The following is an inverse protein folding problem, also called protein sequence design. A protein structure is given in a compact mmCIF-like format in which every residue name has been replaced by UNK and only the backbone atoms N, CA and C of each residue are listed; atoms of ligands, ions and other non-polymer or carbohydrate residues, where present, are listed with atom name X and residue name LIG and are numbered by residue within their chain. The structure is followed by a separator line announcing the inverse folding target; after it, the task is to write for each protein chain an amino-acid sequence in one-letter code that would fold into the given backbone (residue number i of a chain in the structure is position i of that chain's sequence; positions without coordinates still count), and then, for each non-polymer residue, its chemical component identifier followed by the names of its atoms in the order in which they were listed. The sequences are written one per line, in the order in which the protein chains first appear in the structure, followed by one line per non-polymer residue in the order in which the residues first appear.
data_IF_363705541941
#
_entry.id   IF_363705541941
#
_cell.length_a   1.000
_cell.length_b   1.000
_cell.length_c   1.000
_cell.angle_alpha   90.00
_cell.angle_beta   90.00
_cell.angle_gamma   90.00
#
_symmetry.space_group_name_H-M   'P 1'
#
loop_
_entity.id
_entity.type
_entity.pdbx_description
1 polymer ?
#
# COMPACT_ATOMS: atom_id res chain seq x y z
N UNK A 1 71.34 -62.73 4.87
CA UNK A 1 71.51 -62.85 6.51
C UNK A 1 72.83 -61.99 6.28
N UNK A 2 72.38 -60.53 6.33
CA UNK A 2 71.79 -59.47 6.73
C UNK A 2 73.02 -59.09 8.62
N UNK A 3 73.62 -58.24 8.47
CA UNK A 3 73.64 -56.87 8.41
C UNK A 3 74.64 -55.78 8.51
N UNK A 4 75.31 -55.37 8.15
CA UNK A 4 74.64 -53.61 7.56
C UNK A 4 75.07 -52.68 8.62
N UNK A 5 75.69 -51.77 8.25
CA UNK A 5 75.60 -49.96 8.93
C UNK A 5 76.42 -49.54 10.26
N UNK A 6 77.43 -48.67 9.24
CA UNK A 6 77.32 -47.12 10.22
C UNK A 6 78.90 -46.90 10.56
N UNK A 7 79.59 -45.98 9.62
CA UNK A 7 80.57 -44.80 9.68
C UNK A 7 80.06 -43.86 10.38
N UNK A 8 81.73 -43.34 10.78
CA UNK A 8 81.54 -41.93 11.00
C UNK A 8 80.72 -41.17 11.94
N UNK A 9 81.39 -40.54 13.29
CA UNK A 9 81.11 -39.33 14.08
C UNK A 9 82.32 -38.22 14.04
N UNK A 10 82.21 -37.46 13.18
CA UNK A 10 82.83 -36.33 13.43
C UNK A 10 82.31 -35.11 14.19
N UNK A 11 82.79 -34.58 15.17
CA UNK A 11 82.66 -33.35 15.31
C UNK A 11 81.59 -32.29 15.28
N UNK A 12 80.47 -31.93 16.38
CA UNK A 12 79.08 -31.32 16.22
C UNK A 12 80.35 -29.91 17.61
N UNK A 13 80.05 -28.77 17.31
CA UNK A 13 80.17 -28.04 18.15
C UNK A 13 78.81 -27.21 18.32
N UNK A 14 78.65 -27.04 20.14
CA UNK A 14 77.53 -26.05 20.43
C UNK A 14 77.43 -24.81 19.98
N UNK A 15 76.34 -24.74 18.93
CA UNK A 15 75.75 -23.63 18.57
C UNK A 15 74.70 -23.29 19.48
N UNK A 16 74.52 -21.87 20.50
CA UNK A 16 73.65 -21.28 21.31
C UNK A 16 72.34 -21.17 20.27
N UNK A 17 71.45 -21.99 20.48
CA UNK A 17 70.42 -21.33 19.86
C UNK A 17 70.12 -19.93 20.31
N UNK A 18 69.99 -18.79 19.54
CA UNK A 18 69.02 -17.51 20.02
C UNK A 18 67.60 -18.05 19.94
N UNK A 19 66.98 -17.77 21.03
CA UNK A 19 65.30 -18.00 20.71
C UNK A 19 64.17 -16.83 19.85
N UNK A 20 64.75 -16.74 19.09
CA UNK A 20 64.06 -16.35 17.99
C UNK A 20 62.95 -16.00 18.74
N UNK A 21 62.34 -14.79 19.45
CA UNK A 21 61.11 -14.10 19.93
C UNK A 21 59.86 -14.42 18.21
N UNK A 22 58.60 -14.57 18.86
CA UNK A 22 57.51 -14.27 17.83
C UNK A 22 57.41 -13.11 17.27
N UNK A 23 57.01 -13.17 16.26
CA UNK A 23 56.72 -11.73 15.81
C UNK A 23 55.33 -11.15 16.15
N UNK A 24 55.44 -10.10 16.70
CA UNK A 24 54.24 -8.99 17.58
C UNK A 24 52.58 -9.48 16.75
N UNK A 25 51.34 -9.27 17.13
CA UNK A 25 50.28 -9.64 16.31
C UNK A 25 50.20 -8.83 15.49
N UNK A 26 49.57 -9.08 14.63
CA UNK A 26 49.06 -7.80 13.58
C UNK A 26 48.16 -7.18 14.17
N UNK A 27 48.17 -5.39 13.76
CA UNK A 27 47.21 -4.71 14.09
C UNK A 27 45.77 -5.51 13.66
N UNK A 28 44.27 -5.52 14.11
CA UNK A 28 43.09 -5.36 13.52
C UNK A 28 43.05 -4.91 12.05
N UNK A 29 42.29 -5.59 11.32
CA UNK A 29 42.03 -4.26 9.71
C UNK A 29 40.84 -3.27 10.47
N UNK A 30 41.40 -2.38 9.93
CA UNK A 30 41.14 -1.19 9.78
C UNK A 30 38.97 -1.25 9.65
N UNK A 31 38.34 -1.38 10.66
CA UNK A 31 36.66 -1.02 10.39
C UNK A 31 36.42 -0.32 9.68
N UNK A 32 36.02 -1.12 8.59
CA UNK A 32 35.31 -0.01 7.35
C UNK A 32 34.33 0.54 7.93
N UNK A 33 33.99 2.33 7.80
CA UNK A 33 32.60 2.70 8.20
C UNK A 33 31.70 2.01 8.77
N UNK A 34 30.91 2.31 9.10
CA UNK A 34 29.73 1.47 9.66
C UNK A 34 28.84 1.14 8.17
N UNK A 35 28.16 0.40 8.19
CA UNK A 35 27.13 0.55 7.06
C UNK A 35 26.07 2.08 7.51
N UNK A 36 26.02 3.18 6.70
CA UNK A 36 24.92 4.04 6.59
C UNK A 36 23.91 3.86 6.86
N UNK A 37 23.80 3.77 8.57
CA UNK A 37 22.04 3.41 8.76
C UNK A 37 21.12 3.83 8.11
N UNK A 38 20.32 3.24 7.31
CA UNK A 38 19.08 3.83 6.89
C UNK A 38 18.31 4.97 7.56
N UNK A 39 18.41 6.57 7.15
CA UNK A 39 17.78 7.21 7.66
C UNK A 39 16.25 7.19 7.46
N UNK A 40 15.84 7.42 8.44
CA UNK A 40 14.49 7.20 8.22
C UNK A 40 13.75 7.23 7.04
N UNK A 41 13.06 5.60 6.87
CA UNK A 41 12.22 5.02 5.36
C UNK A 41 11.18 5.57 5.41
N UNK A 42 10.47 6.47 4.75
CA UNK A 42 9.64 6.99 4.20
C UNK A 42 8.25 6.16 4.15
N UNK A 43 6.97 6.49 4.61
CA UNK A 43 5.96 5.24 5.04
C UNK A 43 4.78 5.84 3.84
N UNK A 44 4.17 4.87 3.44
CA UNK A 44 3.33 5.36 2.85
C UNK A 44 2.24 3.97 3.21
N UNK A 45 1.23 4.01 3.90
CA UNK A 45 0.20 3.52 4.67
C UNK A 45 -0.92 3.34 3.47
N UNK A 46 -1.19 2.04 3.24
CA UNK A 46 -2.54 1.47 2.61
C UNK A 46 -3.39 1.05 3.23
N UNK A 47 -4.27 1.91 3.44
CA UNK A 47 -5.96 1.25 4.17
C UNK A 47 -6.06 0.31 3.45
N UNK A 48 -7.07 -1.10 3.90
CA UNK A 48 -8.02 -1.78 3.20
C UNK A 48 -9.17 -1.90 4.36
N UNK A 49 -9.89 -2.31 3.74
CA UNK A 49 -11.32 -3.01 4.53
C UNK A 49 -12.46 -2.16 3.89
N UNK A 50 -13.70 -3.31 4.20
CA UNK A 50 -14.89 -2.58 4.14
C UNK A 50 -15.41 -1.11 4.38
N UNK A 51 -16.66 -0.97 3.58
CA UNK A 51 -17.26 0.42 4.32
C UNK A 51 -17.98 0.09 5.96
N UNK A 52 -17.16 0.88 6.77
CA UNK A 52 -18.01 0.84 7.91
C UNK A 52 -17.21 0.31 8.89
N UNK A 53 -15.74 -0.53 8.49
CA UNK A 53 -14.70 -1.38 9.42
C UNK A 53 -13.91 -1.11 10.17
N UNK A 54 -14.03 0.36 10.06
CA UNK A 54 -13.28 1.50 10.69
C UNK A 54 -11.40 2.00 10.35
N UNK A 55 -11.76 1.86 8.71
CA UNK A 55 -10.29 2.57 7.83
C UNK A 55 -10.44 3.86 8.61
N UNK A 56 -11.02 5.10 8.68
CA UNK A 56 -10.82 6.23 8.88
C UNK A 56 -10.28 6.47 9.97
N UNK A 57 -11.03 5.71 11.36
CA UNK A 57 -10.69 5.47 12.48
C UNK A 57 -8.72 5.43 12.20
N UNK A 58 -8.25 4.33 12.05
CA UNK A 58 -7.01 3.90 11.87
C UNK A 58 -6.58 5.19 11.43
N UNK A 59 -6.96 5.52 10.29
CA UNK A 59 -6.21 6.65 9.66
C UNK A 59 -5.98 7.94 10.78
N UNK A 60 -7.18 8.34 11.61
CA UNK A 60 -7.04 9.14 12.26
C UNK A 60 -5.77 8.72 13.29
N UNK A 61 -5.91 7.99 14.23
CA UNK A 61 -5.04 7.13 14.95
C UNK A 61 -3.45 7.15 14.62
N UNK A 62 -2.91 6.87 12.98
CA UNK A 62 -1.73 7.25 12.39
C UNK A 62 -2.02 8.81 12.43
N UNK A 63 -2.51 9.17 12.07
CA UNK A 63 -2.40 11.13 11.83
C UNK A 63 -1.79 11.20 13.61
N UNK A 64 -2.42 11.18 14.77
CA UNK A 64 -2.40 11.59 15.64
C UNK A 64 -0.84 10.97 16.41
N UNK A 65 -0.83 9.77 16.19
CA UNK A 65 0.84 9.15 16.29
C UNK A 65 2.10 9.80 15.49
N UNK A 66 1.40 10.31 14.20
CA UNK A 66 2.51 11.06 13.49
C UNK A 66 2.24 12.08 12.69
N UNK A 67 1.96 13.37 13.88
CA UNK A 67 1.08 14.50 13.51
C UNK A 67 1.69 15.22 11.90
N UNK A 68 2.89 14.60 11.37
CA UNK A 68 3.05 15.23 9.77
C UNK A 68 3.11 14.15 8.62
N UNK A 69 1.89 13.45 9.52
CA UNK A 69 1.20 12.43 8.03
C UNK A 69 0.17 13.20 7.67
N UNK A 70 -0.33 12.94 5.99
CA UNK A 70 -1.11 13.58 5.25
C UNK A 70 -2.10 12.26 5.23
N UNK A 71 -3.39 12.10 4.89
CA UNK A 71 -4.50 10.82 5.08
C UNK A 71 -4.97 11.45 3.58
N UNK A 72 -5.16 11.02 2.52
CA UNK A 72 -5.81 10.64 1.07
C UNK A 72 -6.99 10.16 1.39
N UNK A 73 -8.17 10.23 0.68
CA UNK A 73 -8.89 9.68 0.56
C UNK A 73 -9.78 10.18 -1.25
N UNK A 74 -9.93 8.95 -1.71
CA UNK A 74 -11.19 9.27 -3.23
C UNK A 74 -12.42 9.66 -2.24
N UNK A 75 -13.05 9.26 -1.21
CA UNK A 75 -14.48 10.06 -0.83
C UNK A 75 -14.16 10.93 -0.87
N UNK A 76 -12.66 11.84 -0.58
CA UNK A 76 -12.74 13.63 -0.57
C UNK A 76 -13.19 14.13 -1.41
N UNK A 77 -13.31 13.58 -2.85
CA UNK A 77 -13.61 14.32 -3.72
C UNK A 77 -15.28 14.52 -4.00
N UNK A 78 -16.04 13.88 -3.47
CA UNK A 78 -17.21 13.94 -3.02
C UNK A 78 -17.98 14.65 -2.14
N UNK A 79 -17.58 15.03 -1.36
CA UNK A 79 -17.62 16.39 -0.32
C UNK A 79 -18.06 17.67 -1.15
N UNK A 80 -19.13 18.71 -1.08
CA UNK A 80 -19.26 19.77 -1.62
C UNK A 80 -18.93 21.22 -0.69
N UNK A 81 -18.51 22.31 -1.01
CA UNK A 81 -18.55 23.07 -0.06
C UNK A 81 -19.04 23.42 1.50
N UNK A 82 -20.52 22.71 0.98
CA UNK A 82 -21.18 22.95 2.22
C UNK A 82 -20.85 22.02 2.93
N UNK A 83 -19.85 21.12 3.00
CA UNK A 83 -19.52 19.50 3.90
C UNK A 83 -20.81 18.82 3.58
N UNK A 84 -21.58 18.76 2.24
CA UNK A 84 -22.50 17.28 1.73
C UNK A 84 -22.04 16.16 1.38
N UNK A 85 -22.41 15.02 1.55
CA UNK A 85 -21.60 14.18 0.52
C UNK A 85 -22.55 13.81 -0.37
N UNK A 86 -22.06 13.95 -1.55
CA UNK A 86 -22.55 13.32 -3.23
C UNK A 86 -22.23 12.64 -3.73
N UNK A 87 -22.14 11.52 -3.90
CA UNK A 87 -21.72 10.10 -4.46
C UNK A 87 -22.30 10.06 -6.02
N UNK A 88 -21.39 10.03 -6.78
CA UNK A 88 -21.44 10.26 -8.21
C UNK A 88 -20.81 9.45 -8.79
N UNK A 89 -20.95 7.94 -9.49
CA UNK A 89 -20.00 6.86 -10.22
C UNK A 89 -19.30 7.08 -11.16
N UNK A 90 -20.86 8.28 -12.02
CA UNK A 90 -19.62 8.91 -13.50
C UNK A 90 -18.59 9.69 -13.12
N UNK A 91 -18.06 10.36 -11.65
CA UNK A 91 -16.68 11.10 -11.63
C UNK A 91 -15.97 9.94 -10.82
N UNK A 92 -16.45 8.73 -10.64
CA UNK A 92 -15.28 7.93 -9.70
C UNK A 92 -13.86 7.81 -10.23
N UNK A 93 -14.22 7.51 -11.76
CA UNK A 93 -12.85 7.60 -12.34
C UNK A 93 -11.56 8.68 -12.24
N UNK A 94 -12.26 9.95 -12.25
CA UNK A 94 -11.95 10.97 -12.00
C UNK A 94 -11.34 11.14 -10.71
N UNK A 95 -12.28 10.87 -9.88
CA UNK A 95 -12.14 11.30 -7.86
C UNK A 95 -10.49 10.05 -7.60
N UNK A 96 -10.37 9.25 -8.29
CA UNK A 96 -9.25 8.54 -8.32
C UNK A 96 -8.01 8.75 -8.96
N UNK A 97 -7.95 9.62 -10.14
CA UNK A 97 -7.05 10.17 -10.23
C UNK A 97 -6.53 11.48 -9.76
N UNK A 98 -7.86 12.18 -9.27
CA UNK A 98 -7.76 13.50 -8.37
C UNK A 98 -6.57 13.04 -6.60
N UNK A 99 -7.44 11.88 -6.38
CA UNK A 99 -6.45 11.05 -5.21
C UNK A 99 -5.20 11.12 -5.45
N UNK A 100 -4.57 10.28 -6.45
CA UNK A 100 -3.57 9.79 -7.20
C UNK A 100 -2.59 10.92 -6.98
N UNK A 101 -2.92 12.05 -7.71
CA UNK A 101 -2.63 13.14 -8.35
C UNK A 101 -2.25 14.07 -6.69
N UNK A 102 -2.48 13.74 -5.50
CA UNK A 102 -2.23 14.39 -4.69
C UNK A 102 -1.12 14.14 -3.42
N UNK A 103 -1.65 12.35 -3.90
CA UNK A 103 -0.53 11.24 -3.10
C UNK A 103 0.70 12.19 -3.59
N UNK A 104 0.47 11.29 -5.42
CA UNK A 104 2.16 11.85 -5.53
C UNK A 104 2.68 13.18 -5.41
N UNK A 105 1.89 14.25 -5.71
CA UNK A 105 3.01 15.64 -5.55
C UNK A 105 3.62 15.53 -4.08
N UNK A 106 2.09 14.93 -2.66
CA UNK A 106 3.11 14.72 -1.69
C UNK A 106 4.41 13.83 -1.95
N UNK A 107 4.28 12.58 -2.13
CA UNK A 107 5.24 11.79 -2.49
C UNK A 107 6.90 12.66 -2.64
N UNK A 108 6.70 13.30 -3.98
CA UNK A 108 7.75 14.10 -4.42
C UNK A 108 8.31 15.17 -3.47
N UNK A 109 7.09 15.85 -2.74
CA UNK A 109 7.60 16.86 -1.78
C UNK A 109 8.13 16.07 -0.61
N UNK A 110 8.41 14.52 -0.68
CA UNK A 110 9.37 13.80 0.84
C UNK A 110 8.23 13.97 1.92
N UNK A 111 7.18 13.92 2.02
CA UNK A 111 5.89 14.33 2.89
C UNK A 111 6.46 12.55 3.69
N UNK A 112 6.05 12.18 4.38
CA UNK A 112 6.07 11.24 5.14
C UNK A 112 5.49 11.13 7.00
N UNK A 113 4.32 10.44 7.26
CA UNK A 113 4.19 9.09 6.79
C UNK A 113 2.79 9.50 5.22
N UNK A 114 2.08 8.75 4.53
CA UNK A 114 1.76 9.43 3.38
C UNK A 114 0.64 8.24 3.79
N UNK A 115 -1.07 8.33 4.17
CA UNK A 115 -1.88 7.84 4.64
C UNK A 115 -2.91 7.69 3.48
N UNK A 116 -3.40 6.39 2.29
CA UNK A 116 -4.47 6.23 1.13
C UNK A 116 -5.43 5.18 2.32
N UNK A 117 -6.45 6.13 2.54
CA UNK A 117 -8.05 5.18 3.47
C UNK A 117 -9.13 5.67 2.14
N UNK A 118 -8.65 4.49 1.32
CA UNK A 118 -9.85 3.91 0.45
C UNK A 118 -10.07 2.92 0.84
N UNK A 119 -10.94 2.18 0.34
CA UNK A 119 -11.64 0.78 0.62
C UNK A 119 -10.56 -0.27 -0.16
N UNK A 120 -9.90 -0.52 -1.24
CA UNK A 120 -8.64 -1.33 -1.85
C UNK A 120 -9.45 -2.55 -1.29
N UNK A 121 -10.01 -2.89 -2.25
CA UNK A 121 -10.57 -4.59 -1.87
C UNK A 121 -9.82 -5.36 -2.96
N UNK A 122 -9.14 -4.88 -3.73
CA UNK A 122 -8.12 -5.57 -4.70
C UNK A 122 -6.98 -4.98 -5.12
N UNK A 123 -5.69 -6.09 -5.08
CA UNK A 123 -4.49 -5.59 -5.28
C UNK A 123 -4.24 -4.50 -6.72
N UNK A 124 -5.25 -4.56 -7.99
CA UNK A 124 -4.79 -3.69 -8.54
C UNK A 124 -5.29 -2.02 -8.67
N UNK A 125 -6.02 -2.00 -7.32
CA UNK A 125 -6.62 -0.64 -6.79
C UNK A 125 -5.39 0.39 -6.27
N UNK A 126 -4.47 -0.49 -5.26
CA UNK A 126 -3.27 0.07 -4.70
C UNK A 126 -2.09 -0.22 -5.66
N UNK A 127 -1.81 -0.55 -6.90
CA UNK A 127 -1.28 -0.35 -7.72
C UNK A 127 -0.46 0.70 -8.08
N UNK A 128 -1.08 1.78 -8.25
CA UNK A 128 -0.27 2.96 -8.58
C UNK A 128 -0.10 3.75 -7.05
N UNK A 129 -0.11 3.69 -6.67
CA UNK A 129 -0.16 4.04 -4.98
C UNK A 129 1.36 3.30 -5.00
N UNK A 130 1.40 1.92 -5.08
CA UNK A 130 2.49 1.67 -4.45
C UNK A 130 3.71 1.83 -6.09
N UNK A 131 3.52 2.12 -7.01
CA UNK A 131 4.37 2.11 -8.26
C UNK A 131 5.14 3.51 -7.71
N UNK A 132 4.12 4.23 -7.42
CA UNK A 132 4.39 6.01 -6.91
C UNK A 132 5.18 5.71 -5.63
N UNK A 133 5.43 5.32 -4.41
CA UNK A 133 5.80 4.31 -3.22
C UNK A 133 7.48 4.50 -3.60
N UNK A 134 7.63 3.53 -4.70
CA UNK A 134 8.98 2.49 -4.77
C UNK A 134 9.68 3.80 -6.23
N UNK A 135 9.26 4.52 -6.77
CA UNK A 135 9.23 5.94 -7.54
C UNK A 135 10.32 6.63 -6.49
N UNK A 136 9.69 6.86 -5.36
CA UNK A 136 9.95 7.97 -4.67
C UNK A 136 10.80 7.60 -3.49
N UNK A 137 11.48 6.01 -3.42
CA UNK A 137 11.75 5.79 -1.54
C UNK A 137 11.18 5.51 -0.88
N UNK A 138 10.07 5.11 -0.44
CA UNK A 138 8.71 5.05 0.20
C UNK A 138 8.22 3.27 0.50
N UNK A 139 8.72 2.92 1.67
CA UNK A 139 8.43 2.02 1.99
C UNK A 139 6.85 1.62 2.43
N UNK A 140 6.62 0.51 1.65
CA UNK A 140 4.85 0.37 1.70
C UNK A 140 4.16 -0.58 3.07
N UNK A 141 3.28 -0.22 3.47
CA UNK A 141 2.73 -0.56 4.59
C UNK A 141 1.61 -0.83 4.24
N UNK A 142 0.59 -2.42 4.57
CA UNK A 142 -0.42 -2.37 4.11
C UNK A 142 -1.28 -2.60 5.37
N UNK A 143 -2.33 -1.52 6.15
CA UNK A 143 -2.62 -1.84 6.90
C UNK A 143 -4.74 -2.31 7.02
N UNK A 144 -5.07 -3.20 8.06
CA UNK A 144 -6.49 -3.03 7.99
C UNK A 144 -6.46 -2.83 9.44
N UNK A 145 -8.23 -1.80 9.95
CA UNK A 145 -8.63 -1.96 10.97
C UNK A 145 -8.51 -3.62 11.81
N UNK A 146 -8.08 -3.60 13.28
CA UNK A 146 -8.39 -4.17 13.87
C UNK A 146 -9.59 -4.75 14.59
N UNK A 147 -10.69 -4.31 13.74
CA UNK A 147 -12.22 -4.33 14.55
C UNK A 147 -12.69 -5.40 14.51
N UNK A 148 -13.48 -6.35 15.10
CA UNK A 148 -13.76 -7.49 15.65
C UNK A 148 -15.30 -7.94 14.68
N UNK A 149 -15.81 -6.58 14.34
CA UNK A 149 -16.87 -6.43 13.06
C UNK A 149 -16.61 -6.74 11.41
N UNK A 150 -14.90 -6.38 11.35
CA UNK A 150 -14.46 -5.93 10.09
C UNK A 150 -15.15 -6.60 8.92
N UNK A 151 -15.59 -7.98 8.67
CA UNK A 151 -16.25 -8.64 8.12
C UNK A 151 -17.66 -8.59 8.05
N UNK A 152 -17.86 -8.40 9.23
CA UNK A 152 -19.48 -8.76 9.91
C UNK A 152 -20.67 -7.94 9.22
N UNK A 153 -21.01 -8.22 7.67
CA UNK A 153 -21.94 -7.23 6.50
C UNK A 153 -22.46 -7.01 8.07
N UNK A 154 -23.56 -6.98 8.56
CA UNK A 154 -24.92 -6.27 9.09
C UNK A 154 -24.56 -4.70 9.97
N UNK A 155 -22.93 -5.17 11.23
CA UNK A 155 -22.76 -4.18 11.48
C UNK A 155 -21.75 -3.66 10.89
N UNK A 156 -21.49 -3.75 9.66
CA UNK A 156 -21.01 -2.18 8.95
C UNK A 156 -21.97 -2.02 8.13
N UNK A 157 -23.06 -2.38 7.49
CA UNK A 157 -24.05 -1.60 7.36
C UNK A 157 -24.89 -0.66 8.14
N UNK A 158 -24.60 -1.21 9.29
CA UNK A 158 -25.19 -0.33 10.46
C UNK A 158 -24.13 1.22 10.66
N UNK A 159 -23.08 0.73 10.72
CA UNK A 159 -21.76 1.64 11.11
C UNK A 159 -21.39 2.40 9.70
N UNK A 160 -21.40 2.44 8.45
CA UNK A 160 -20.99 2.79 7.16
C UNK A 160 -22.14 4.02 7.42
N UNK A 161 -21.24 5.30 7.46
CA UNK A 161 -21.75 6.68 7.03
C UNK A 161 -22.17 7.24 5.49
N UNK A 162 -21.76 6.53 4.58
CA UNK A 162 -21.75 6.97 3.44
C UNK A 162 -23.51 6.46 2.76
N UNK A 163 -23.76 5.55 3.64
CA UNK A 163 -25.29 4.94 3.08
C UNK A 163 -24.69 3.66 1.77
N UNK A 164 -23.77 3.29 2.15
CA UNK A 164 -23.67 1.85 1.09
C UNK A 164 -24.67 1.15 1.85
N UNK A 165 -25.45 0.48 0.77
CA UNK A 165 -26.83 -0.36 1.09
C UNK A 165 -25.52 -1.76 1.29
N UNK A 166 -26.23 -2.51 2.38
CA UNK A 166 -25.95 -3.79 2.88
C UNK A 166 -25.56 -5.35 1.90
N UNK A 167 -26.58 -5.60 1.02
CA UNK A 167 -26.17 -6.32 -0.05
C UNK A 167 -24.89 -5.70 -1.09
N UNK A 168 -24.95 -4.64 -1.08
CA UNK A 168 -23.15 -3.77 -1.85
C UNK A 168 -22.25 -4.34 -0.74
N UNK A 169 -22.44 -3.83 0.03
CA UNK A 169 -21.29 -4.19 1.51
C UNK A 169 -20.71 -6.26 0.93
N UNK A 170 -22.20 -6.95 1.27
CA UNK A 170 -21.95 -8.47 0.92
C UNK A 170 -20.95 -8.59 0.02
N UNK A 171 -21.34 -8.00 -1.31
CA UNK A 171 -20.85 -8.04 -2.98
C UNK A 171 -19.05 -7.62 -2.39
N UNK A 172 -19.14 -6.57 -1.87
CA UNK A 172 -17.75 -5.92 -1.50
C UNK A 172 -16.73 -7.00 -0.53
N UNK A 173 -17.61 -7.79 0.55
CA UNK A 173 -16.75 -8.57 1.00
C UNK A 173 -16.51 -10.04 0.26
N UNK A 174 -17.34 -10.25 -0.23
CA UNK A 174 -16.87 -11.67 -1.27
C UNK A 174 -15.70 -11.47 -2.21
N UNK A 175 -15.33 -10.12 -2.96
CA UNK A 175 -14.58 -9.66 -3.63
C UNK A 175 -13.52 -9.15 -2.80
N UNK A 176 -13.39 -9.47 -1.51
CA UNK A 176 -12.29 -8.91 -0.71
C UNK A 176 -10.60 -9.63 -0.54
N UNK A 177 -9.91 -9.12 -1.72
CA UNK A 177 -8.73 -9.84 -1.60
C UNK A 177 -8.02 -9.94 -0.37
N UNK A 178 -7.64 -11.30 0.22
CA UNK A 178 -6.34 -11.49 1.94
C UNK A 178 -5.12 -11.60 0.81
N UNK A 179 -4.36 -11.44 2.07
CA UNK A 179 -2.81 -11.92 2.36
C UNK A 179 -1.99 -11.26 1.10
N UNK A 180 -2.45 -10.08 1.13
CA UNK A 180 -1.56 -8.73 -0.21
C UNK A 180 -0.67 -8.75 0.14
N UNK A 181 0.38 -8.69 -0.54
CA UNK A 181 1.90 -8.27 -0.91
C UNK A 181 1.97 -7.58 -1.52
N UNK A 182 3.27 -6.77 -0.90
CA UNK A 182 4.02 -5.89 -2.31
C UNK A 182 3.95 -6.40 -3.50
N UNK A 183 4.39 -7.31 -3.76
CA UNK A 183 4.76 -8.46 -4.65
C UNK A 183 3.85 -8.47 -5.56
N UNK A 184 2.34 -8.89 -5.24
CA UNK A 184 0.90 -9.40 -5.50
C UNK A 184 0.65 -8.00 -6.36
N UNK A 185 1.03 -6.77 -5.38
CA UNK A 185 -0.02 -5.62 -5.81
C UNK A 185 1.04 -4.95 -7.11
N UNK A 186 2.52 -5.17 -7.01
CA UNK A 186 3.05 -4.40 -8.33
C UNK A 186 2.57 -5.43 -9.29
N UNK A 187 2.35 -6.74 -9.62
CA UNK A 187 1.81 -7.56 -10.42
C UNK A 187 0.38 -7.73 -10.62
N UNK A 188 -0.44 -7.08 -10.05
CA UNK A 188 -1.88 -7.10 -10.34
C UNK A 188 -2.08 -6.29 -11.59
N UNK A 189 -3.50 -6.94 -11.92
CA UNK A 189 -4.01 -6.14 -13.62
C UNK A 189 -5.53 -5.76 -13.52
N UNK A 190 -5.54 -4.80 -13.11
CA UNK A 190 -7.54 -4.46 -13.67
C UNK A 190 -8.06 -4.85 -14.75
N UNK A 191 -9.46 -5.67 -13.98
CA UNK A 191 -9.97 -6.77 -15.14
C UNK A 191 -10.12 -6.00 -16.23
N UNK A 192 -10.20 -5.85 -17.56
CA UNK A 192 -10.59 -5.42 -18.96
C UNK A 192 -11.78 -5.64 -18.97
N UNK A 193 -12.59 -4.78 -19.73
CA UNK A 193 -14.04 -4.99 -19.79
C UNK A 193 -14.17 -5.75 -20.79
N UNK A 194 -13.65 -6.31 -21.75
CA UNK A 194 -13.56 -7.71 -22.87
C UNK A 194 -13.55 -9.03 -22.11
N UNK A 195 -12.92 -9.82 -20.82
CA UNK A 195 -13.03 -10.78 -20.44
C UNK A 195 -13.71 -11.32 -19.64
N UNK A 196 -15.25 -10.19 -19.92
CA UNK A 196 -16.71 -10.50 -18.87
C UNK A 196 -17.81 -10.87 -19.73
N UNK A 197 -17.05 -11.83 -21.06
CA UNK A 197 -18.39 -11.88 -21.79
C UNK A 197 -18.13 -13.64 -22.47
N UNK A 198 -16.77 -14.06 -22.04
CA UNK A 198 -16.12 -15.52 -22.44
C UNK A 198 -16.94 -16.61 -21.16
N UNK A 199 -17.03 -15.72 -20.00
CA UNK A 199 -17.18 -17.04 -18.64
C UNK A 199 -18.87 -17.13 -18.66
N UNK A 200 -19.91 -17.03 -20.09
CA UNK A 200 -21.10 -16.83 -20.04
C UNK A 200 -21.23 -18.19 -20.92
N UNK A 201 -20.52 -18.64 -21.77
CA UNK A 201 -20.81 -19.68 -22.80
C UNK A 201 -20.27 -21.32 -22.02
N UNK A 202 -20.64 -21.37 -20.11
CA UNK A 202 -21.01 -22.48 -19.60
C UNK A 202 -21.96 -22.71 -18.39
N UNK A 203 -23.11 -22.12 -19.11
CA UNK A 203 -23.94 -22.47 -17.90
C UNK A 203 -25.27 -21.93 -18.57
N UNK A 204 -26.32 -22.70 -18.09
CA UNK A 204 -27.60 -22.66 -18.84
C UNK A 204 -28.19 -21.42 -18.31
N UNK A 205 -29.22 -20.98 -19.25
CA UNK A 205 -29.74 -19.82 -19.60
C UNK A 205 -31.01 -19.85 -18.50
N UNK A 206 -31.30 -18.82 -17.46
CA UNK A 206 -32.32 -18.70 -16.81
C UNK A 206 -31.84 -16.93 -17.06
N UNK A 207 -33.00 -16.53 -17.03
CA UNK A 207 -32.77 -15.08 -17.95
C UNK A 207 -32.68 -13.75 -16.48
N UNK A 208 -31.63 -13.11 -16.73
CA UNK A 208 -31.30 -12.15 -15.46
C UNK A 208 -29.93 -11.61 -16.14
N UNK A 209 -30.14 -10.35 -16.59
CA UNK A 209 -29.03 -9.70 -17.00
C UNK A 209 -29.15 -8.42 -17.54
N UNK A 210 -28.11 -7.46 -16.71
CA UNK A 210 -27.45 -7.28 -17.26
C UNK A 210 -26.35 -6.15 -16.43
N UNK A 211 -25.18 -6.59 -15.64
CA UNK A 211 -24.49 -5.18 -14.59
C UNK A 211 -24.23 -4.10 -15.73
N UNK A 212 -24.28 -2.86 -15.37
CA UNK A 212 -23.34 -1.92 -14.88
C UNK A 212 -22.87 -1.88 -13.61
N UNK A 213 -21.32 -1.67 -13.64
CA UNK A 213 -20.84 -0.86 -12.26
C UNK A 213 -21.09 0.26 -11.90
N UNK A 214 -22.32 0.97 -10.90
CA UNK A 214 -22.76 1.99 -11.07
C UNK A 214 -23.87 2.56 -11.89
N UNK A 215 -25.12 1.59 -12.16
CA UNK A 215 -26.67 2.61 -11.88
C UNK A 215 -27.18 1.47 -11.56
N UNK A 216 -28.64 1.13 -10.78
CA UNK A 216 -29.33 2.21 -10.81
C UNK A 216 -30.32 2.23 -9.44
N UNK A 217 -30.47 3.56 -9.43
CA UNK A 217 -32.01 4.03 -8.45
C UNK A 217 -32.60 4.72 -9.60
N UNK A 218 -34.09 4.94 -10.07
CA UNK A 218 -34.52 5.63 -10.79
C UNK A 218 -34.65 6.64 -9.30
N UNK A 219 -34.14 8.44 -10.06
CA UNK A 219 -34.64 9.81 -9.03
C UNK A 219 -35.90 9.92 -10.45
N UNK A 220 -36.73 10.13 -9.85
CA UNK A 220 -37.69 10.91 -10.76
C UNK A 220 -37.51 12.49 -10.73
N UNK A 221 -36.59 12.81 -12.43
CA UNK A 221 -36.98 14.34 -12.30
C UNK A 221 -38.24 15.38 -12.92
N UNK A 222 -38.74 16.05 -11.89
CA UNK A 222 -39.68 17.10 -13.01
C UNK A 222 -38.02 17.71 -13.51
N UNK A 223 -39.04 18.55 -14.55
CA UNK A 223 -38.14 19.81 -15.70
C UNK A 223 -38.11 21.14 -14.40
N UNK A 224 -36.29 21.34 -15.42
CA UNK A 224 -35.74 22.56 -15.41
C UNK A 224 -34.77 22.79 -15.66
N UNK A 225 -34.53 23.46 -16.72
CA UNK A 225 -33.21 23.35 -17.61
C UNK A 225 -32.49 24.99 -17.18
N UNK A 226 -31.42 24.78 -16.80
CA UNK A 226 -30.37 26.20 -16.84
C UNK A 226 -28.86 26.00 -17.27
N UNK A 227 -28.34 27.15 -17.88
CA UNK A 227 -27.19 26.24 -18.76
C UNK A 227 -25.76 26.70 -18.21
N UNK A 228 -24.98 26.01 -18.78
CA UNK A 228 -23.50 25.68 -18.94
C UNK A 228 -22.56 27.25 -18.21
N UNK A 229 -21.80 26.92 -16.67
CA UNK A 229 -20.93 27.61 -16.69
C UNK A 229 -19.67 26.92 -15.75
N UNK A 230 -18.75 27.54 -16.65
CA UNK A 230 -16.96 26.72 -15.95
C UNK A 230 -17.06 26.96 -14.08
N UNK A 231 -16.84 25.47 -13.51
CA UNK A 231 -16.29 25.82 -12.24
C UNK A 231 -14.94 25.54 -12.41
N UNK A 232 -14.23 26.97 -12.47
CA UNK A 232 -12.72 27.19 -11.99
C UNK A 232 -13.22 27.37 -10.26
N UNK A 233 -12.37 26.56 -9.61
CA UNK A 233 -12.33 26.57 -7.63
C UNK A 233 -10.90 25.88 -7.74
N UNK A 234 -9.85 26.60 -7.10
CA UNK A 234 -9.57 27.27 -6.33
C UNK A 234 -9.90 27.17 -5.28
N UNK A 235 -8.86 26.01 -4.05
CA UNK A 235 -7.54 26.75 -3.26
C UNK A 235 -7.52 27.27 -2.35
N UNK A 236 -8.16 26.21 -1.33
CA UNK A 236 -8.36 26.88 0.29
C UNK A 236 -7.36 26.10 1.26
N UNK A 237 -6.47 27.35 1.68
CA UNK A 237 -5.82 27.18 2.73
C UNK A 237 -6.69 26.32 3.95
N UNK A 238 -5.71 25.61 5.04
CA UNK A 238 -5.91 25.77 6.35
C UNK A 238 -4.71 24.98 7.04
N UNK A 239 -3.59 25.22 7.78
CA UNK A 239 -4.02 26.28 8.97
C UNK A 239 -3.32 25.67 9.89
N UNK A 240 -1.98 25.24 10.09
CA UNK A 240 -1.37 25.00 11.61
C UNK A 240 -1.41 23.25 11.59
#
# INVERSE_FOLDING_TARGET
MEDSFLESFGRLSLHQRQRQQPPPPRPPPARGPPPRRHSFKKHLYLLRGLPGSGKTTLARQLQRDFPRALIFSTDDFFFRDDGAYEFNPDFLEEAHEWNQKRARKAMQNGISPIIIDNTNLHAWEMKPYAVMALENNYEVIFREPDTRWKFNVQELARRNIHGVPREKIHRMKERYEHDVTFHSVLHAEKPSRVNRNQDRNSAPSSGSGYWSTYTELPNRRAHGGFSNESFRRGGCHHGY
#
